data_IF_553025679403
#
_entry.id   IF_553025679403
#
_cell.length_a   1.000
_cell.length_b   1.000
_cell.length_c   1.000
_cell.angle_alpha   90.00
_cell.angle_beta   90.00
_cell.angle_gamma   90.00
#
_symmetry.space_group_name_H-M   'P 1'
#
loop_
_entity.id
_entity.type
_entity.pdbx_description
1 polymer ?
#
# COMPACT_ATOMS: atom_id res chain seq x y z
N UNK A 1 3.50 13.52 10.68
CA UNK A 1 3.25 11.77 10.58
C UNK A 1 2.39 11.83 9.19
N UNK A 2 2.79 10.90 8.67
CA UNK A 2 2.21 10.29 7.12
C UNK A 2 0.58 10.16 7.71
N UNK A 3 -0.07 9.66 8.94
CA UNK A 3 -1.37 9.70 9.43
C UNK A 3 -1.29 9.96 10.53
N UNK A 4 -2.27 10.49 11.18
CA UNK A 4 -2.20 10.68 13.01
C UNK A 4 -2.40 9.31 13.70
N UNK A 5 -2.50 7.78 12.87
CA UNK A 5 -2.46 6.88 13.07
C UNK A 5 -1.73 6.15 13.04
N UNK A 6 -0.05 6.36 12.53
CA UNK A 6 0.79 5.94 12.19
C UNK A 6 1.41 4.73 13.10
N UNK A 7 1.02 5.21 14.01
CA UNK A 7 1.75 4.50 15.70
C UNK A 7 0.53 3.49 15.91
N UNK A 8 -0.78 3.82 15.67
CA UNK A 8 -2.02 2.98 16.14
C UNK A 8 -2.68 1.81 15.85
N UNK A 9 -3.00 0.61 16.54
CA UNK A 9 -3.26 -0.67 16.28
C UNK A 9 -4.41 -1.03 15.11
N UNK A 10 -5.14 -1.63 14.86
CA UNK A 10 -6.58 -1.78 14.09
C UNK A 10 -7.40 -1.31 14.84
N UNK A 11 -7.46 -1.36 16.37
CA UNK A 11 -8.49 -0.94 17.01
C UNK A 11 -8.41 0.53 17.28
N UNK A 12 -7.47 1.44 17.09
CA UNK A 12 -6.80 2.56 17.05
C UNK A 12 -6.49 2.91 18.71
N UNK A 13 -5.69 1.99 18.94
CA UNK A 13 -5.04 1.79 20.24
C UNK A 13 -3.69 2.55 20.07
N UNK A 14 -2.80 3.17 20.49
CA UNK A 14 -1.37 3.61 20.40
C UNK A 14 -0.97 1.95 20.68
N UNK A 15 0.50 1.89 19.92
CA UNK A 15 1.27 1.01 20.02
C UNK A 15 2.29 1.56 21.70
N UNK A 16 2.70 0.59 22.40
CA UNK A 16 3.28 0.60 23.08
C UNK A 16 4.88 0.36 22.59
N UNK A 17 6.29 1.27 22.83
CA UNK A 17 7.50 -0.13 22.95
C UNK A 17 7.93 0.54 21.70
N UNK A 18 6.94 0.99 20.58
CA UNK A 18 7.79 1.07 18.69
C UNK A 18 8.93 1.41 18.93
N UNK A 19 9.94 1.41 18.24
CA UNK A 19 11.19 2.33 18.41
C UNK A 19 10.74 3.32 17.27
N UNK A 20 11.65 4.29 17.13
CA UNK A 20 11.35 5.81 15.96
C UNK A 20 13.01 5.65 15.58
N UNK A 21 13.57 5.25 14.46
CA UNK A 21 14.82 5.16 14.17
C UNK A 21 14.76 6.48 12.71
N UNK A 22 15.22 7.58 13.24
CA UNK A 22 15.65 8.88 12.52
C UNK A 22 16.75 8.60 11.01
N UNK A 23 17.47 7.58 11.14
CA UNK A 23 18.70 7.39 10.51
C UNK A 23 18.39 6.37 9.74
N UNK A 24 17.19 5.60 9.41
CA UNK A 24 16.09 4.47 8.74
C UNK A 24 15.73 5.22 7.50
N UNK A 25 16.22 5.01 5.89
CA UNK A 25 15.66 5.47 5.50
C UNK A 25 14.89 4.49 4.36
N UNK A 26 15.12 3.43 4.62
CA UNK A 26 14.37 2.04 4.49
C UNK A 26 12.60 2.39 3.42
N UNK A 27 11.85 2.91 4.23
CA UNK A 27 10.88 3.22 3.83
C UNK A 27 10.56 4.45 2.73
N UNK A 28 11.46 5.24 2.55
CA UNK A 28 11.75 5.81 1.28
C UNK A 28 12.30 5.19 0.37
N UNK A 29 13.38 4.65 0.73
CA UNK A 29 13.61 3.90 -0.34
C UNK A 29 13.08 2.54 -0.87
N UNK A 30 12.17 1.91 -0.42
CA UNK A 30 11.02 1.36 -0.81
C UNK A 30 10.43 1.93 -1.71
N UNK A 31 9.95 2.84 -1.46
CA UNK A 31 8.93 3.60 -2.70
C UNK A 31 9.63 4.25 -3.59
N UNK A 32 10.79 4.65 -4.06
CA UNK A 32 11.29 5.16 -5.09
C UNK A 32 12.22 4.12 -5.27
N UNK A 33 12.37 2.67 -5.02
CA UNK A 33 13.79 1.66 -5.92
C UNK A 33 12.42 0.67 -6.18
N UNK A 34 11.92 0.38 -5.04
CA UNK A 34 11.00 -0.75 -5.41
C UNK A 34 9.45 -0.66 -5.57
N UNK A 35 8.68 -0.31 -5.56
CA UNK A 35 7.21 0.21 -5.66
C UNK A 35 7.56 1.14 -7.23
N UNK A 36 7.74 2.49 -7.32
CA UNK A 36 7.78 3.19 -8.23
C UNK A 36 7.73 2.72 -9.71
N UNK A 37 8.19 0.94 -9.74
CA UNK A 37 8.02 0.64 -11.32
C UNK A 37 7.35 -0.54 -10.99
N UNK A 38 6.82 -0.97 -9.90
CA UNK A 38 6.44 -2.59 -9.35
C UNK A 38 5.30 -2.56 -10.43
N UNK A 39 5.19 -3.87 -11.18
CA UNK A 39 3.63 -4.41 -12.05
C UNK A 39 2.85 -4.73 -10.68
N UNK A 40 1.62 -4.14 -11.25
CA UNK A 40 0.49 -5.01 -10.20
C UNK A 40 0.60 -6.51 -9.55
N UNK A 41 0.36 -7.27 -10.79
CA UNK A 41 0.63 -8.47 -10.40
C UNK A 41 1.44 -8.76 -9.16
N UNK A 42 3.00 -8.66 -10.41
CA UNK A 42 4.32 -8.71 -8.99
C UNK A 42 3.97 -8.23 -7.46
N UNK A 43 2.88 -7.11 -7.42
CA UNK A 43 3.23 -6.40 -6.11
C UNK A 43 2.14 -7.77 -4.97
N UNK A 44 1.14 -7.76 -6.03
CA UNK A 44 0.22 -8.87 -5.20
C UNK A 44 0.47 -9.96 -4.78
N UNK A 45 1.49 -10.67 -5.90
CA UNK A 45 2.33 -11.98 -5.34
C UNK A 45 3.55 -11.90 -4.26
N UNK A 46 3.84 -10.14 -4.01
CA UNK A 46 5.35 -10.22 -3.07
C UNK A 46 4.85 -9.44 -1.86
N UNK A 47 3.49 -8.50 -2.16
CA UNK A 47 2.97 -7.94 -0.56
C UNK A 47 2.45 -8.37 0.50
N UNK A 48 3.07 -9.72 0.97
CA UNK A 48 2.00 -10.24 1.45
C UNK A 48 3.21 -10.93 2.57
N UNK A 49 2.63 -11.74 4.00
CA UNK A 49 3.26 -12.80 4.26
C UNK A 49 4.82 -13.23 4.63
N UNK A 50 5.69 -11.76 5.04
CA UNK A 50 7.06 -11.44 5.12
C UNK A 50 7.50 -11.56 3.91
N UNK A 51 6.94 -11.83 2.63
CA UNK A 51 7.29 -11.29 1.38
C UNK A 51 8.57 -10.61 1.12
N UNK A 52 9.30 -9.99 -0.45
CA UNK A 52 9.77 -9.09 0.23
C UNK A 52 9.31 -7.49 0.05
N UNK A 53 8.08 -7.20 -0.56
CA UNK A 53 7.64 -6.41 -0.71
C UNK A 53 6.16 -5.94 0.33
N UNK A 54 6.25 -7.07 1.31
CA UNK A 54 5.40 -6.72 2.85
C UNK A 54 6.40 -6.11 3.86
N UNK A 55 6.77 -4.12 3.29
CA UNK A 55 7.29 -3.47 3.76
C UNK A 55 7.33 -3.52 5.40
N UNK A 56 6.05 -3.70 6.17
CA UNK A 56 5.76 -3.87 7.54
C UNK A 56 6.52 -5.49 8.20
N UNK A 57 6.21 -6.31 7.57
CA UNK A 57 6.43 -7.70 8.28
C UNK A 57 8.12 -8.41 7.29
N UNK A 58 8.53 -7.44 6.28
CA UNK A 58 9.77 -8.30 5.88
C UNK A 58 10.67 -7.92 7.02
N UNK A 59 12.04 -8.89 6.89
CA UNK A 59 13.17 -8.93 7.65
C UNK A 59 12.58 -8.75 9.18
N UNK A 60 11.48 -9.36 9.55
CA UNK A 60 11.17 -9.41 11.13
C UNK A 60 12.29 -10.60 11.92
N UNK A 61 13.17 -10.18 12.29
CA UNK A 61 13.89 -11.11 13.13
C UNK A 61 12.80 -12.16 13.65
N UNK A 62 14.32 -13.22 13.53
CA UNK A 62 12.76 -14.98 13.72
C UNK A 62 13.13 -14.96 15.91
N UNK A 63 12.19 -15.62 16.55
CA UNK A 63 12.40 -15.35 17.70
C UNK A 63 11.71 -14.34 18.94
N UNK A 64 11.09 -13.07 18.41
CA UNK A 64 10.45 -12.29 18.79
C UNK A 64 9.20 -13.12 19.49
N UNK A 65 9.13 -11.98 20.32
CA UNK A 65 7.46 -12.46 21.39
C UNK A 65 6.04 -11.67 20.26
N UNK A 66 5.23 -11.69 20.86
CA UNK A 66 4.13 -11.45 20.04
C UNK A 66 4.22 -10.14 20.31
N UNK A 67 4.47 -9.70 21.22
CA UNK A 67 4.64 -7.81 21.62
C UNK A 67 5.83 -7.35 20.40
N UNK A 68 6.94 -7.94 20.65
CA UNK A 68 8.05 -7.64 19.77
C UNK A 68 7.89 -7.44 18.37
N UNK A 69 7.07 -8.38 18.27
CA UNK A 69 6.43 -8.90 16.72
C UNK A 69 5.65 -7.43 16.50
N UNK A 70 4.91 -7.21 17.25
CA UNK A 70 4.05 -5.54 17.15
C UNK A 70 4.66 -4.92 17.13
N UNK A 71 5.74 -4.60 18.02
CA UNK A 71 6.67 -3.40 18.16
C UNK A 71 6.97 -2.99 16.67
N UNK A 72 7.83 -4.44 15.64
CA UNK A 72 8.68 -3.99 14.92
C UNK A 72 7.72 -3.69 13.79
N UNK A 73 6.55 -4.28 13.78
CA UNK A 73 5.62 -3.95 12.55
C UNK A 73 5.08 -2.26 12.52
N UNK A 74 5.52 -1.83 13.84
CA UNK A 74 5.04 -0.63 13.96
C UNK A 74 6.10 0.24 13.82
N UNK A 75 7.83 -0.45 13.86
CA UNK A 75 8.61 0.51 14.17
C UNK A 75 8.66 1.94 12.80
N UNK A 76 8.94 2.91 13.48
CA UNK A 76 8.94 4.59 12.81
C UNK A 76 10.00 4.45 12.12
N UNK A 77 9.99 6.02 11.34
CA UNK A 77 10.85 6.14 10.05
C UNK A 77 10.77 7.33 9.42
N UNK A 78 11.77 8.08 8.94
CA UNK A 78 11.34 9.38 8.28
C UNK A 78 10.67 9.07 6.98
N UNK A 79 9.90 9.67 6.35
CA UNK A 79 9.10 9.07 4.91
C UNK A 79 8.18 10.41 4.73
N UNK A 80 8.90 10.54 3.46
CA UNK A 80 8.15 12.09 2.96
C UNK A 80 8.13 13.17 3.62
N UNK A 81 8.86 13.61 4.54
CA UNK A 81 9.42 15.19 5.01
C UNK A 81 8.55 14.97 6.60
N UNK A 82 7.70 13.48 7.14
CA UNK A 82 7.13 13.01 8.33
C UNK A 82 7.71 11.79 8.84
N UNK A 83 6.84 11.93 9.87
CA UNK A 83 7.70 10.02 10.54
C UNK A 83 6.52 9.55 10.18
N UNK A 84 7.15 7.89 9.45
CA UNK A 84 5.39 7.20 9.33
C UNK A 84 6.12 5.49 10.20
N UNK A 85 4.92 4.80 10.30
CA UNK A 85 5.57 3.60 10.85
C UNK A 85 5.44 2.38 9.63
N UNK A 86 6.32 1.60 9.34
CA UNK A 86 6.45 0.17 8.45
C UNK A 86 4.93 -0.01 8.23
N UNK A 87 4.27 0.22 9.10
CA UNK A 87 2.94 -0.18 8.62
C UNK A 87 2.32 0.77 7.81
N UNK A 88 2.17 1.95 7.81
CA UNK A 88 1.53 2.90 7.13
C UNK A 88 2.30 2.96 5.89
N UNK A 89 3.66 3.22 5.89
CA UNK A 89 4.10 2.79 4.37
C UNK A 89 3.85 1.55 3.92
N UNK A 90 3.88 0.41 4.11
CA UNK A 90 3.09 -0.38 3.69
C UNK A 90 1.83 0.00 3.17
N UNK A 91 1.34 0.14 3.84
CA UNK A 91 -0.22 0.34 3.45
C UNK A 91 -0.42 1.83 2.19
N UNK A 92 0.39 2.43 2.38
CA UNK A 92 0.71 3.39 1.11
C UNK A 92 1.12 2.88 0.24
N UNK A 93 2.01 2.20 -0.15
CA UNK A 93 2.59 1.59 -1.27
C UNK A 93 1.28 0.49 -1.78
N UNK A 94 0.72 -0.05 -0.97
CA UNK A 94 -0.87 -0.43 -1.62
C UNK A 94 -1.70 0.08 -2.13
N UNK A 95 -2.11 1.81 -1.59
CA UNK A 95 -2.39 2.57 -2.28
C UNK A 95 -2.00 3.03 -3.51
N UNK A 96 -0.88 3.36 -3.53
CA UNK A 96 0.42 4.19 -4.72
C UNK A 96 -0.21 2.99 -5.82
N UNK A 97 0.49 1.82 -5.41
CA UNK A 97 0.57 0.54 -6.69
C UNK A 97 -0.76 0.54 -7.40
N UNK A 98 -2.16 0.26 -6.38
CA UNK A 98 -3.59 0.38 -7.27
C UNK A 98 -3.52 2.08 -7.76
N UNK A 99 -3.18 3.19 -7.56
CA UNK A 99 -3.84 4.19 -7.78
C UNK A 99 -3.22 4.40 -9.44
N UNK A 100 -1.52 4.15 -9.31
CA UNK A 100 -0.98 4.19 -10.78
C UNK A 100 -1.15 3.43 -11.60
N UNK A 101 -2.09 1.83 -11.62
CA UNK A 101 -2.42 1.42 -12.00
C UNK A 101 -3.43 1.56 -12.25
N UNK A 102 -4.64 2.77 -12.24
CA UNK A 102 -5.99 3.31 -12.61
C UNK A 102 -7.22 2.89 -12.10
N UNK A 103 -6.47 2.29 -10.90
CA UNK A 103 -8.02 1.76 -9.74
C UNK A 103 -8.56 2.81 -9.43
N UNK A 104 -10.01 3.50 -8.92
CA UNK A 104 -10.23 3.74 -8.36
C UNK A 104 -10.29 3.73 -6.96
N UNK A 105 -10.97 4.75 -5.70
CA UNK A 105 -10.92 4.30 -4.57
C UNK A 105 -11.32 3.09 -4.37
N UNK A 106 -12.41 3.48 -5.02
CA UNK A 106 -14.38 2.22 -4.26
C UNK A 106 -13.13 0.70 -4.98
N UNK A 107 -12.75 0.43 -5.81
CA UNK A 107 -12.42 -0.79 -6.40
C UNK A 107 -11.22 -1.36 -5.32
N UNK A 108 -10.51 0.19 -5.57
CA UNK A 108 -8.90 -0.17 -4.30
C UNK A 108 -9.47 -1.00 -3.19
N UNK A 109 -10.38 -0.13 -2.60
CA UNK A 109 -10.83 -0.43 -0.94
C UNK A 109 -12.44 -1.37 -0.88
N UNK A 110 -12.27 -1.95 -2.14
CA UNK A 110 -12.81 -3.61 -2.20
C UNK A 110 -11.69 -4.91 -2.36
N UNK A 111 -10.75 -4.30 -3.03
CA UNK A 111 -9.66 -4.99 -3.03
C UNK A 111 -8.87 -6.01 -1.77
N UNK A 112 -8.70 -4.36 -1.33
CA UNK A 112 -8.11 -4.11 -0.17
C UNK A 112 -8.31 -5.33 1.44
N UNK A 113 -10.06 -5.36 1.18
CA UNK A 113 -10.90 -5.95 2.17
C UNK A 113 -10.89 -7.52 2.15
N UNK A 114 -11.17 -7.43 0.48
CA UNK A 114 -10.98 -8.91 0.46
C UNK A 114 -9.67 -9.70 0.92
N UNK A 115 -8.39 -8.95 0.54
CA UNK A 115 -7.30 -9.49 0.71
C UNK A 115 -7.40 -9.47 2.45
N UNK A 116 -7.61 -8.64 3.70
CA UNK A 116 -7.76 -8.24 4.67
C UNK A 116 -8.63 -9.86 5.11
N UNK A 117 -9.82 -10.26 4.24
CA UNK A 117 -10.34 -10.99 4.47
C UNK A 117 -10.18 -12.13 4.18
N UNK A 118 -8.98 -12.36 3.27
CA UNK A 118 -8.15 -13.53 3.45
C UNK A 118 -7.07 -13.65 4.51
N UNK A 119 -6.72 -12.64 4.74
CA UNK A 119 -5.75 -12.84 5.78
C UNK A 119 -6.21 -13.40 7.00
N UNK A 120 -7.80 -12.79 7.48
CA UNK A 120 -8.07 -13.47 8.41
C UNK A 120 -9.09 -14.59 8.27
N UNK A 121 -9.86 -14.84 7.33
CA UNK A 121 -10.34 -16.06 7.21
C UNK A 121 -10.26 -17.01 6.80
N UNK A 122 -9.04 -17.15 5.67
CA UNK A 122 -8.66 -18.00 4.94
C UNK A 122 -9.31 -17.42 3.48
N UNK A 123 -8.26 -18.12 2.35
CA UNK A 123 -8.65 -18.39 1.14
C UNK A 123 -10.06 -18.51 0.62
N UNK A 124 -10.21 -20.16 1.12
CA UNK A 124 -11.61 -20.43 0.85
C UNK A 124 -13.23 -19.73 1.45
N UNK A 125 -12.78 -19.28 2.36
CA UNK A 125 -13.93 -18.54 2.51
C UNK A 125 -14.07 -16.92 2.03
N UNK A 126 -13.16 -16.40 1.69
CA UNK A 126 -12.94 -15.50 0.87
C UNK A 126 -13.60 -15.73 -0.60
N UNK A 127 -13.10 -16.74 -1.66
CA UNK A 127 -13.45 -17.18 -2.63
C UNK A 127 -15.41 -17.71 -2.42
N UNK A 128 -15.57 -17.99 -1.68
CA UNK A 128 -17.01 -18.59 -1.05
C UNK A 128 -17.95 -17.48 -1.11
N UNK A 129 -17.56 -17.11 -0.02
CA UNK A 129 -18.74 -15.81 0.65
C UNK A 129 -18.04 -14.30 0.97
N UNK A 130 -17.18 -14.07 0.05
CA UNK A 130 -17.05 -12.46 -0.31
C UNK A 130 -18.47 -12.04 -1.46
N UNK A 131 -19.17 -11.00 -1.03
CA UNK A 131 -18.66 -9.87 0.21
C UNK A 131 -19.53 -9.85 1.14
N UNK A 132 -20.05 -10.67 1.39
CA UNK A 132 -20.99 -11.50 2.83
C UNK A 132 -20.30 -11.48 4.36
N UNK A 133 -19.00 -11.68 3.80
CA UNK A 133 -17.98 -12.06 4.81
C UNK A 133 -17.07 -10.92 4.86
N UNK A 134 -17.15 -10.07 4.61
CA UNK A 134 -16.01 -9.25 4.43
C UNK A 134 -15.68 -8.68 6.10
N UNK A 135 -14.40 -8.63 6.49
CA UNK A 135 -13.78 -8.11 6.89
C UNK A 135 -12.96 -6.64 6.74
N UNK A 136 -13.79 -5.34 6.94
CA UNK A 136 -13.06 -4.22 7.04
C UNK A 136 -11.62 -4.18 7.78
N UNK A 137 -10.69 -3.20 7.03
CA UNK A 137 -9.67 -2.75 7.60
C UNK A 137 -9.52 -1.72 8.58
N UNK A 138 -9.22 -1.56 9.72
CA UNK A 138 -9.33 -0.50 10.79
C UNK A 138 -9.04 0.58 9.89
N UNK A 139 -9.47 1.85 10.50
CA UNK A 139 -9.86 3.00 10.34
C UNK A 139 -7.93 3.47 9.63
N UNK A 140 -6.75 3.83 10.85
CA UNK A 140 -5.88 3.42 10.91
C UNK A 140 -5.19 3.30 9.15
N UNK A 141 -5.45 2.31 8.51
CA UNK A 141 -4.78 1.50 7.61
C UNK A 141 -5.55 2.06 6.53
N UNK A 142 -6.87 2.67 6.36
CA UNK A 142 -7.37 3.06 5.35
C UNK A 142 -6.55 4.37 4.85
N UNK A 143 -6.58 5.16 6.00
CA UNK A 143 -5.99 6.56 5.70
C UNK A 143 -4.65 6.30 5.37
N UNK A 144 -3.97 5.83 5.17
CA UNK A 144 -2.59 5.48 4.78
C UNK A 144 -2.41 4.91 2.98
N UNK A 145 -3.55 3.82 3.02
CA UNK A 145 -3.69 3.59 1.45
C UNK A 145 -4.50 4.55 1.23
N UNK A 146 -5.27 5.45 1.38
CA UNK A 146 -5.95 6.72 0.55
C UNK A 146 -5.21 7.76 0.72
N UNK A 147 -3.84 7.80 1.17
CA UNK A 147 -2.74 8.29 1.08
C UNK A 147 -1.69 8.62 -0.56
N UNK A 148 -1.71 7.36 -0.36
CA UNK A 148 -0.71 6.53 -1.54
C UNK A 148 -1.86 6.79 -2.81
N UNK A 149 -3.06 5.55 -2.64
CA UNK A 149 -3.77 6.07 -3.78
C UNK A 149 -4.50 7.36 -4.55
N UNK A 150 -4.28 8.31 -3.77
CA UNK A 150 -4.88 9.97 -4.27
C UNK A 150 -3.32 10.24 -5.24
N UNK A 151 -1.96 10.09 -4.63
CA UNK A 151 -0.74 10.63 -5.23
C UNK A 151 -0.78 9.23 -6.82
N UNK A 152 -0.90 7.95 -6.41
CA UNK A 152 -0.62 7.03 -7.50
C UNK A 152 -2.03 7.07 -8.56
N UNK A 153 -3.35 7.95 -8.38
CA UNK A 153 -4.09 7.90 -9.03
C UNK A 153 -4.27 9.16 -10.26
N UNK A 154 -3.33 10.62 -9.43
CA UNK A 154 -3.36 11.71 -9.94
C UNK A 154 -1.94 11.70 -11.15
N UNK A 155 -0.79 10.48 -10.83
CA UNK A 155 -0.04 10.25 -11.44
C UNK A 155 -0.56 9.78 -12.76
N UNK A 156 -1.20 8.71 -12.83
CA UNK A 156 -2.30 7.86 -13.77
C UNK A 156 -2.99 8.55 -14.98
N UNK A 157 -3.76 9.84 -13.97
CA UNK A 157 -4.39 11.07 -14.60
C UNK A 157 -3.98 11.84 -15.48
N UNK A 158 -2.84 12.24 -15.20
CA UNK A 158 -1.61 13.09 -15.97
C UNK A 158 -0.84 11.97 -17.61
N UNK A 159 -0.94 10.86 -16.74
CA UNK A 159 -0.18 10.12 -18.18
C UNK A 159 -1.16 9.86 -18.87
N UNK A 160 -2.62 9.98 -18.71
CA UNK A 160 -3.59 9.82 -19.61
C UNK A 160 -3.60 10.79 -20.47
N UNK A 161 -3.88 12.12 -19.88
CA UNK A 161 -4.02 13.18 -20.49
C UNK A 161 -2.95 13.56 -21.65
N UNK A 162 -1.27 13.35 -20.56
CA UNK A 162 -0.65 13.32 -21.65
C UNK A 162 -0.51 12.32 -23.36
N UNK A 163 -1.49 11.16 -23.01
CA UNK A 163 -1.04 10.82 -24.48
C UNK A 163 -2.42 11.12 -24.99
N UNK A 164 -3.34 12.05 -24.69
CA UNK A 164 -4.92 12.08 -25.26
C UNK A 164 -4.19 13.47 -25.82
N UNK A 165 -3.26 14.35 -25.32
CA UNK A 165 -2.20 15.36 -25.89
C UNK A 165 -1.41 15.24 -26.81
N UNK A 166 -0.89 14.27 -26.98
CA UNK A 166 0.03 13.19 -28.17
C UNK A 166 -1.15 13.38 -29.44
N UNK A 167 -2.02 12.11 -29.07
CA UNK A 167 -3.00 11.95 -30.05
C UNK A 167 -3.63 13.18 -30.67
N UNK A 168 -3.75 14.02 -30.13
CA UNK A 168 -3.98 15.82 -30.60
C UNK A 168 -2.83 16.20 -31.40
N UNK A 169 -2.06 16.25 -31.05
CA UNK A 169 -0.91 17.09 -31.50
C UNK A 169 0.33 16.65 -32.43
N UNK A 170 0.07 15.06 -32.87
CA UNK A 170 0.85 14.37 -33.63
C UNK A 170 0.52 14.83 -35.03
N UNK A 171 1.57 15.62 -35.76
CA UNK A 171 1.10 16.09 -36.86
C UNK A 171 0.97 14.64 -38.17
N UNK A 172 0.89 13.42 -37.59
CA UNK A 172 0.68 12.29 -38.91
C UNK A 172 -0.01 11.78 -37.86
N UNK A 173 -1.57 11.93 -38.22
CA UNK A 173 -2.88 10.82 -37.21
C UNK A 173 -2.69 9.37 -37.75
N UNK A 174 -2.40 8.10 -36.94
CA UNK A 174 -1.92 7.01 -37.24
C UNK A 174 -3.44 6.15 -38.01
N UNK A 175 -2.96 6.46 -39.36
CA UNK A 175 -4.46 6.11 -40.32
C UNK A 175 -4.92 4.55 -39.92
N UNK A 176 -6.11 4.28 -40.32
CA UNK A 176 -6.88 3.13 -39.98
C UNK A 176 -5.84 1.84 -40.10
N UNK A 177 -5.48 0.95 -39.96
CA UNK A 177 -5.18 -0.32 -40.11
C UNK A 177 -6.32 -1.20 -40.59
N UNK A 178 -6.33 -1.22 -42.31
CA UNK A 178 -7.34 -2.15 -42.87
C UNK A 178 -6.64 -3.45 -42.79
#
# INVERSE_FOLDING_TARGET
MLTEYSFHNSKGDAIKGATIDLSDQSGQKFIDNEIKNVGLFEYMGNAKGREPLDFKTRNIPVGLTQEGTEQYVYRGMPFEGEIASARDIGNYAAGYVAGVHGFGWGSSRFAFDALQTKQERGTWNTVLYYPFNRVREGLPSQQAQRAGHNIGHSIFQQGQSEREWQKITNPYPREPKW
#
